data_IF_298740896313
#
_entry.id   IF_298740896313
#
_cell.length_a   1.000
_cell.length_b   1.000
_cell.length_c   1.000
_cell.angle_alpha   90.00
_cell.angle_beta   90.00
_cell.angle_gamma   90.00
#
_symmetry.space_group_name_H-M   'P 1'
#
loop_
_entity.id
_entity.type
_entity.pdbx_description
1 polymer ?
#
# COMPACT_ATOMS: atom_id res chain seq x y z
N UNK A 1 13.03 -3.46 -16.74
CA UNK A 1 12.21 -2.86 -15.85
C UNK A 1 12.24 -3.67 -14.50
N UNK A 2 12.21 -4.70 -14.49
CA UNK A 2 11.93 -6.12 -13.21
C UNK A 2 13.32 -5.81 -12.59
N UNK A 3 14.79 -5.35 -13.04
CA UNK A 3 15.71 -4.93 -11.69
C UNK A 3 15.63 -3.63 -11.08
N UNK A 4 14.77 -2.67 -11.52
CA UNK A 4 14.77 -1.36 -11.23
C UNK A 4 13.75 -1.26 -10.02
N UNK A 5 12.63 -2.17 -10.32
CA UNK A 5 11.37 -2.55 -9.33
C UNK A 5 11.69 -3.30 -8.05
N UNK A 6 12.80 -4.18 -8.52
CA UNK A 6 13.14 -4.87 -7.60
C UNK A 6 14.20 -4.13 -6.49
N UNK A 7 15.25 -3.13 -7.11
CA UNK A 7 15.87 -2.25 -6.10
C UNK A 7 15.27 -1.45 -5.51
N UNK A 8 13.73 -0.66 -5.79
CA UNK A 8 13.11 0.09 -5.44
C UNK A 8 12.11 -0.65 -4.38
N UNK A 9 12.04 -1.69 -4.44
CA UNK A 9 11.06 -2.36 -3.24
C UNK A 9 12.25 -2.81 -1.68
N UNK A 10 13.25 -3.33 -2.29
CA UNK A 10 14.68 -3.34 -1.43
C UNK A 10 14.70 -2.10 -0.52
N UNK A 11 14.88 -1.03 -1.48
CA UNK A 11 15.44 0.08 -0.60
C UNK A 11 14.21 0.88 0.15
N UNK A 12 13.05 1.13 -0.05
CA UNK A 12 11.91 1.27 1.19
C UNK A 12 11.40 0.49 2.15
N UNK A 13 12.32 -0.62 2.02
CA UNK A 13 12.14 -1.77 3.14
C UNK A 13 13.26 -1.50 4.43
N UNK A 14 14.81 -1.07 3.76
CA UNK A 14 15.84 -0.78 4.17
C UNK A 14 15.63 0.94 5.03
N UNK A 15 14.73 1.46 4.07
CA UNK A 15 14.26 2.93 4.59
C UNK A 15 13.34 2.74 5.63
N UNK A 16 12.22 1.88 5.48
CA UNK A 16 11.30 1.65 6.72
C UNK A 16 11.94 1.24 8.18
N UNK A 17 12.75 0.00 7.51
CA UNK A 17 13.34 -0.33 8.81
C UNK A 17 14.56 0.65 9.64
N UNK A 18 15.17 1.18 9.13
CA UNK A 18 16.05 2.14 9.40
C UNK A 18 15.66 3.15 10.18
N UNK A 19 14.20 3.52 9.61
CA UNK A 19 13.88 5.02 10.29
C UNK A 19 12.70 4.12 11.28
N UNK A 20 12.18 3.31 11.61
CA UNK A 20 11.37 2.63 12.52
C UNK A 20 12.31 2.13 14.20
N UNK A 21 14.02 1.44 13.85
CA UNK A 21 14.67 1.20 14.44
C UNK A 21 15.35 2.26 15.02
N UNK A 22 15.83 3.51 14.02
CA UNK A 22 16.11 4.84 14.65
C UNK A 22 15.30 5.72 15.69
N UNK A 23 14.05 5.34 15.05
CA UNK A 23 12.90 6.32 15.91
C UNK A 23 12.90 5.45 17.87
N UNK A 24 12.67 4.72 17.79
CA UNK A 24 12.98 3.57 19.02
C UNK A 24 14.06 3.69 19.38
N UNK A 25 15.44 3.61 18.98
CA UNK A 25 17.12 4.05 19.72
C UNK A 25 16.57 5.50 20.24
N UNK A 26 16.38 6.84 19.26
CA UNK A 26 15.94 7.78 19.80
C UNK A 26 15.13 8.47 21.39
N UNK A 27 14.13 7.63 21.37
CA UNK A 27 13.02 7.43 22.34
C UNK A 27 13.59 7.10 23.60
N UNK A 28 14.34 5.58 23.40
CA UNK A 28 15.23 5.40 24.31
C UNK A 28 16.27 5.87 24.92
N UNK A 29 16.98 6.76 24.01
CA UNK A 29 18.00 7.41 24.59
C UNK A 29 17.92 8.48 24.91
N UNK A 30 17.29 9.39 24.27
CA UNK A 30 16.56 10.68 24.91
C UNK A 30 15.76 10.64 25.95
N UNK A 31 16.19 11.70 26.92
CA UNK A 31 14.99 11.67 28.52
C UNK A 31 14.00 12.20 27.84
N UNK A 32 13.12 11.08 27.50
CA UNK A 32 11.82 10.93 27.10
C UNK A 32 10.69 10.29 28.04
N UNK A 33 9.71 10.23 27.76
CA UNK A 33 8.85 9.43 28.56
C UNK A 33 8.55 7.91 28.45
N UNK A 34 9.37 7.83 27.68
CA UNK A 34 9.54 5.79 27.33
C UNK A 34 10.84 5.46 28.05
N UNK A 35 12.00 6.24 27.43
CA UNK A 35 13.28 6.26 28.37
C UNK A 35 12.96 6.45 30.19
N UNK A 36 12.24 6.79 30.65
CA UNK A 36 11.68 7.13 32.31
C UNK A 36 10.88 6.06 32.74
N UNK A 37 10.19 5.36 32.03
CA UNK A 37 9.18 4.03 32.23
C UNK A 37 10.08 3.50 32.32
N UNK A 38 10.88 3.10 31.40
CA UNK A 38 12.58 1.94 31.49
C UNK A 38 12.79 2.16 32.61
N UNK A 39 13.40 3.66 33.45
CA UNK A 39 14.26 3.15 34.61
C UNK A 39 12.91 3.16 35.77
N UNK A 40 11.70 4.08 35.63
CA UNK A 40 10.71 3.48 37.06
C UNK A 40 10.06 2.24 37.01
N UNK A 41 10.86 1.38 36.29
CA UNK A 41 10.34 -0.47 35.90
C UNK A 41 8.66 -0.15 35.27
N UNK A 42 8.07 0.51 34.86
CA UNK A 42 6.61 0.79 34.04
C UNK A 42 6.90 -0.18 32.89
N UNK A 43 7.53 -1.76 32.90
CA UNK A 43 7.36 -2.46 32.02
C UNK A 43 6.26 -2.59 30.83
N UNK A 44 4.99 -2.33 31.34
CA UNK A 44 3.62 -2.53 30.27
C UNK A 44 3.53 -1.23 30.13
N UNK A 45 4.23 0.11 30.07
CA UNK A 45 3.95 1.13 29.32
C UNK A 45 4.72 0.75 28.31
N UNK A 46 6.08 0.18 28.52
CA UNK A 46 7.27 0.07 27.41
C UNK A 46 6.70 -0.84 26.45
N UNK A 47 6.30 -2.07 27.15
CA UNK A 47 5.81 -3.29 26.38
C UNK A 47 4.64 -2.78 25.52
N UNK A 48 3.41 -2.19 25.99
CA UNK A 48 2.34 -1.62 25.17
C UNK A 48 3.21 -1.04 23.68
N UNK A 49 3.94 0.24 23.56
CA UNK A 49 4.70 0.72 22.82
C UNK A 49 5.03 0.05 21.89
N UNK A 50 6.02 -1.23 22.13
CA UNK A 50 7.05 -2.11 21.39
C UNK A 50 5.57 -2.86 20.88
N UNK A 51 5.31 -3.62 21.30
CA UNK A 51 3.86 -4.20 20.63
C UNK A 51 3.22 -3.52 19.57
N UNK A 52 2.86 -2.60 20.34
CA UNK A 52 2.12 -1.29 18.70
C UNK A 52 3.36 -1.31 17.45
N UNK A 53 4.73 -0.94 18.04
CA UNK A 53 5.32 -0.61 16.56
C UNK A 53 5.67 -1.99 16.33
N UNK A 54 5.09 -3.19 16.63
CA UNK A 54 5.87 -4.60 15.84
C UNK A 54 4.59 -4.95 15.09
N UNK A 55 3.03 -4.35 15.86
CA UNK A 55 1.76 -4.77 15.02
C UNK A 55 1.93 -3.45 13.53
N UNK A 56 2.29 -2.51 13.75
CA UNK A 56 2.51 -1.99 12.45
C UNK A 56 3.60 -2.30 11.46
N UNK A 57 4.54 -2.74 12.17
CA UNK A 57 5.83 -3.69 11.57
C UNK A 57 4.87 -4.79 10.65
N UNK A 58 4.78 -5.51 11.30
CA UNK A 58 3.69 -6.42 10.97
C UNK A 58 2.81 -5.99 9.52
N UNK A 59 1.70 -5.35 9.64
CA UNK A 59 0.71 -4.26 8.64
C UNK A 59 1.67 -4.22 7.68
N UNK A 60 2.72 -3.04 7.69
CA UNK A 60 3.89 -2.87 6.72
C UNK A 60 4.41 -4.02 6.16
N UNK A 61 4.45 -4.80 6.16
CA UNK A 61 5.06 -6.47 6.00
C UNK A 61 3.94 -6.69 5.05
N UNK A 62 3.03 -6.98 5.26
CA UNK A 62 2.08 -7.82 4.77
C UNK A 62 1.77 -7.08 3.66
N UNK A 63 1.60 -5.92 3.88
CA UNK A 63 0.98 -4.92 2.55
C UNK A 63 1.65 -4.57 1.61
N UNK A 64 3.27 -4.61 1.69
CA UNK A 64 4.70 -4.30 1.14
C UNK A 64 4.85 -5.70 0.25
N UNK A 65 4.34 -6.63 0.87
CA UNK A 65 5.19 -7.94 0.19
C UNK A 65 3.85 -8.93 -0.54
N UNK A 66 2.67 -8.20 0.03
CA UNK A 66 1.60 -9.33 -0.38
C UNK A 66 1.44 -8.84 -1.84
N UNK A 67 0.90 -9.56 -2.66
CA UNK A 67 0.55 -9.78 -4.30
C UNK A 67 -0.98 -8.75 -4.01
N UNK A 68 -0.75 -7.42 -4.53
CA UNK A 68 -2.12 -6.47 -4.66
C UNK A 68 -3.02 -7.14 -5.63
N UNK A 69 -3.12 -8.21 -6.35
CA UNK A 69 -4.10 -9.09 -7.03
C UNK A 69 -3.84 -8.59 -8.64
N UNK A 70 -2.70 -8.41 -9.36
CA UNK A 70 -2.06 -8.44 -10.38
C UNK A 70 -3.04 -9.79 -11.05
N UNK A 71 -3.58 -8.95 -12.26
CA UNK A 71 -4.28 -9.95 -13.16
C UNK A 71 -3.70 -10.39 -14.06
N UNK A 72 -4.01 -11.96 -14.06
CA UNK A 72 -3.52 -13.12 -14.75
C UNK A 72 -4.68 -13.36 -15.58
N UNK A 73 -4.05 -14.28 -16.98
CA UNK A 73 -4.57 -14.49 -18.32
C UNK A 73 -6.48 -15.30 -18.01
N UNK A 74 -6.30 -16.29 -16.60
CA UNK A 74 -7.19 -17.17 -16.21
C UNK A 74 -8.19 -16.31 -15.71
N UNK A 75 -8.25 -14.79 -15.92
CA UNK A 75 -9.37 -13.99 -15.39
C UNK A 75 -9.94 -13.91 -16.40
N UNK A 76 -9.54 -13.36 -18.20
CA UNK A 76 -10.05 -13.17 -19.53
C UNK A 76 -10.67 -14.75 -19.67
N UNK A 77 -10.36 -15.79 -19.30
CA UNK A 77 -11.03 -16.72 -19.15
C UNK A 77 -12.48 -16.82 -18.64
N UNK A 78 -12.51 -16.71 -17.61
CA UNK A 78 -13.54 -16.35 -16.56
C UNK A 78 -14.73 -15.13 -17.33
N UNK A 79 -14.40 -14.40 -17.50
CA UNK A 79 -14.44 -13.03 -18.38
C UNK A 79 -15.45 -13.19 -19.73
N UNK A 80 -14.63 -14.11 -20.45
CA UNK A 80 -15.34 -15.16 -21.81
C UNK A 80 -16.50 -15.99 -21.24
N UNK A 81 -16.11 -17.08 -20.75
CA UNK A 81 -17.29 -17.42 -19.91
C UNK A 81 -18.35 -17.19 -19.91
N UNK A 82 -18.05 -15.82 -19.27
CA UNK A 82 -18.97 -15.04 -18.35
C UNK A 82 -19.80 -14.31 -19.60
N UNK A 83 -19.44 -13.63 -20.41
CA UNK A 83 -19.98 -13.24 -21.51
C UNK A 83 -20.58 -14.11 -22.35
N UNK A 84 -19.85 -15.31 -22.50
CA UNK A 84 -21.20 -16.42 -23.71
C UNK A 84 -22.31 -16.73 -22.73
N UNK A 85 -22.37 -17.08 -21.44
CA UNK A 85 -22.92 -17.89 -20.74
C UNK A 85 -24.29 -16.41 -20.76
N UNK A 86 -23.87 -14.91 -21.20
CA UNK A 86 -24.50 -13.55 -20.80
C UNK A 86 -25.47 -13.42 -21.87
N UNK A 87 -25.02 -13.95 -22.80
CA UNK A 87 -25.41 -14.14 -24.60
C UNK A 87 -26.10 -15.01 -24.76
N UNK A 88 -25.80 -16.32 -24.60
CA UNK A 88 -26.76 -17.72 -24.15
C UNK A 88 -28.49 -17.79 -23.14
N UNK A 89 -28.49 -16.78 -22.01
CA UNK A 89 -29.14 -16.50 -21.62
C UNK A 89 -30.29 -15.23 -22.28
N UNK A 90 -29.93 -14.78 -22.99
CA UNK A 90 -30.47 -14.00 -23.44
C UNK A 90 -30.98 -14.07 -25.41
N UNK A 91 -30.57 -15.34 -25.88
CA UNK A 91 -30.82 -16.28 -27.35
C UNK A 91 -32.16 -17.04 -26.93
N UNK A 92 -33.80 -16.62 -26.72
CA UNK A 92 -34.50 -17.11 -27.29
C UNK A 92 -35.52 -16.66 -27.10
N UNK A 93 -34.62 -15.98 -28.90
CA UNK A 93 -35.89 -15.82 -30.15
C UNK A 93 -35.47 -15.18 -31.31
N UNK A 94 -35.30 -15.93 -32.27
CA UNK A 94 -35.37 -15.55 -33.80
C UNK A 94 -33.74 -16.13 -34.59
N UNK A 95 -34.12 -17.00 -35.22
CA UNK A 95 -33.84 -17.92 -36.38
C UNK A 95 -33.40 -16.36 -37.70
N UNK A 96 -32.10 -17.36 -38.10
CA UNK A 96 -31.85 -16.91 -39.77
C UNK A 96 -30.32 -16.60 -40.22
N UNK A 97 -29.60 -17.34 -40.34
CA UNK A 97 -28.53 -17.06 -41.27
C UNK A 97 -27.44 -16.10 -41.79
N UNK A 98 -26.45 -16.74 -41.81
CA UNK A 98 -25.28 -16.52 -43.15
C UNK A 98 -23.84 -15.94 -41.83
N UNK A 99 -22.78 -16.75 -42.86
CA UNK A 99 -21.46 -16.52 -42.31
C UNK A 99 -20.50 -15.83 -43.30
N UNK A 100 -19.43 -15.72 -42.43
CA UNK A 100 -17.76 -15.03 -42.86
C UNK A 100 -18.15 -13.27 -42.55
N UNK A 101 -17.54 -13.28 -41.63
CA UNK A 101 -15.75 -11.89 -41.91
C UNK A 101 -15.07 -11.66 -40.50
N UNK A 102 -13.99 -12.04 -40.77
CA UNK A 102 -12.94 -11.84 -39.76
C UNK A 102 -12.71 -10.61 -39.42
N UNK A 103 -12.63 -10.36 -37.93
CA UNK A 103 -11.63 -9.53 -37.32
C UNK A 103 -12.42 -7.84 -38.11
N UNK A 104 -13.22 -7.38 -37.22
CA UNK A 104 -13.14 -5.93 -36.61
C UNK A 104 -14.59 -5.76 -35.80
N UNK A 105 -14.23 -4.85 -34.65
CA UNK A 105 -14.91 -3.68 -34.09
C UNK A 105 -15.93 -4.84 -32.81
N UNK A 106 -15.43 -4.66 -31.16
CA UNK A 106 -15.73 -4.27 -30.09
C UNK A 106 -17.37 -4.68 -29.68
N UNK A 107 -17.75 -6.30 -29.37
CA UNK A 107 -18.41 -5.82 -28.60
C UNK A 107 -19.40 -4.52 -28.08
N UNK A 108 -20.80 -4.92 -29.02
CA UNK A 108 -21.56 -3.74 -28.58
C UNK A 108 -22.28 -4.29 -27.07
N UNK A 109 -22.82 -3.77 -26.41
CA UNK A 109 -22.61 -4.10 -24.86
C UNK A 109 -24.53 -4.55 -25.21
N UNK A 110 -25.26 -5.24 -24.24
CA UNK A 110 -26.19 -4.88 -23.78
C UNK A 110 -26.58 -4.23 -22.93
N UNK A 111 -27.76 -3.55 -22.77
CA UNK A 111 -28.29 -2.71 -21.82
C UNK A 111 -27.51 -2.76 -20.71
N UNK A 112 -26.77 -1.72 -20.36
CA UNK A 112 -26.26 -1.58 -18.76
C UNK A 112 -25.12 -2.15 -18.73
N UNK A 113 -24.25 -3.16 -18.95
CA UNK A 113 -23.04 -4.07 -19.17
C UNK A 113 -21.65 -3.00 -19.40
N UNK A 114 -20.39 -2.52 -18.38
CA UNK A 114 -19.44 -1.82 -18.79
C UNK A 114 -18.73 -2.42 -19.96
N UNK A 115 -18.32 -1.60 -21.05
CA UNK A 115 -17.46 -2.33 -22.12
C UNK A 115 -16.45 -2.84 -21.60
N UNK A 116 -15.99 -3.78 -21.37
CA UNK A 116 -14.58 -3.95 -20.80
C UNK A 116 -12.92 -3.53 -21.81
N UNK A 117 -12.15 -3.03 -21.16
CA UNK A 117 -10.91 -2.33 -21.89
C UNK A 117 -10.11 -3.41 -21.93
N UNK A 118 -9.10 -3.09 -23.17
CA UNK A 118 -8.07 -4.27 -23.40
C UNK A 118 -6.73 -3.16 -22.88
N UNK A 119 -5.83 -3.38 -22.19
CA UNK A 119 -4.21 -2.95 -21.92
C UNK A 119 -3.39 -3.37 -23.09
N UNK A 120 -3.23 -2.18 -23.68
CA UNK A 120 -2.55 -2.25 -24.65
C UNK A 120 -0.94 -2.99 -24.36
N UNK A 121 -0.35 -2.62 -23.31
CA UNK A 121 0.93 -3.67 -22.43
C UNK A 121 1.27 -4.86 -22.20
N UNK A 122 0.03 -5.40 -21.66
CA UNK A 122 -0.47 -6.52 -20.86
C UNK A 122 -1.31 -7.56 -21.57
N UNK A 123 -1.84 -6.85 -23.11
CA UNK A 123 -2.45 -7.48 -24.04
C UNK A 123 -3.52 -7.64 -23.43
N UNK A 124 -3.81 -7.67 -22.38
CA UNK A 124 -5.44 -8.38 -21.60
C UNK A 124 -6.50 -7.69 -22.02
N UNK A 125 -7.82 -8.38 -21.63
CA UNK A 125 -8.68 -7.80 -20.97
C UNK A 125 -8.87 -7.11 -19.96
N UNK A 126 -8.79 -6.13 -19.31
CA UNK A 126 -9.23 -5.74 -17.65
C UNK A 126 -10.20 -6.28 -17.41
N UNK A 127 -9.98 -6.32 -16.45
CA UNK A 127 -11.55 -6.82 -14.95
C UNK A 127 -12.08 -5.49 -14.73
N UNK A 128 -12.94 -5.68 -14.70
CA UNK A 128 -13.89 -4.12 -14.16
C UNK A 128 -12.90 -3.86 -12.83
N UNK A 129 -12.86 -2.32 -12.68
CA UNK A 129 -11.60 -0.92 -12.45
C UNK A 129 -10.05 -1.75 -11.99
N UNK A 130 -9.97 -2.82 -13.03
CA UNK A 130 -8.72 -2.81 -13.52
C UNK A 130 -7.64 -1.87 -14.06
N UNK A 131 -6.78 -1.39 -14.19
CA UNK A 131 -5.68 -0.62 -14.48
C UNK A 131 -3.98 -1.07 -14.57
N UNK A 132 -3.40 -0.62 -15.79
CA UNK A 132 -1.90 -1.28 -16.19
C UNK A 132 -1.64 0.01 -14.96
N UNK A 133 -0.28 -0.65 -14.03
CA UNK A 133 0.71 0.29 -13.42
C UNK A 133 2.05 0.05 -14.02
N UNK A 134 2.64 1.22 -14.70
CA UNK A 134 3.72 1.10 -15.35
C UNK A 134 4.92 0.68 -14.54
N UNK A 135 4.46 1.09 -13.08
CA UNK A 135 5.82 1.60 -12.30
C UNK A 135 6.12 -0.31 -12.27
N UNK A 136 5.09 -1.21 -12.22
CA UNK A 136 4.30 -2.78 -11.33
C UNK A 136 4.80 -3.22 -13.04
N UNK A 137 4.58 -2.82 -13.92
CA UNK A 137 4.48 -3.32 -15.38
C UNK A 137 3.60 -4.27 -15.64
N UNK A 138 2.51 -4.53 -14.31
CA UNK A 138 1.53 -5.06 -14.41
C UNK A 138 0.22 -4.90 -14.57
N UNK A 139 -1.11 -5.42 -14.78
CA UNK A 139 -2.66 -4.62 -14.52
C UNK A 139 -2.77 -5.01 -13.18
N UNK A 140 -3.41 -4.62 -12.28
CA UNK A 140 -3.88 -4.84 -11.35
C UNK A 140 -5.14 -4.42 -11.14
N UNK A 141 -5.77 -5.52 -10.03
CA UNK A 141 -6.87 -5.13 -10.19
C UNK A 141 -7.39 -4.42 -8.84
N UNK A 142 -8.72 -3.39 -9.07
CA UNK A 142 -9.38 -2.71 -8.28
C UNK A 142 -8.00 -1.43 -8.03
N UNK A 143 -7.36 -1.30 -8.99
CA UNK A 143 -6.24 -0.75 -8.67
C UNK A 143 -6.36 0.52 -8.08
N UNK A 144 -5.65 0.87 -6.79
CA UNK A 144 -6.08 2.43 -6.17
C UNK A 144 -4.91 3.34 -6.86
N UNK A 145 -3.51 2.75 -6.03
CA UNK A 145 -2.23 3.48 -6.90
C UNK A 145 -0.85 2.79 -6.62
N UNK A 146 0.06 2.90 -7.28
CA UNK A 146 0.91 3.01 -6.55
C UNK A 146 1.57 3.57 -5.44
N UNK A 147 2.43 2.78 -4.50
CA UNK A 147 2.74 3.60 -3.36
C UNK A 147 4.14 2.93 -3.40
N UNK A 148 5.45 4.33 -3.69
CA UNK A 148 6.65 4.18 -3.43
C UNK A 148 7.50 3.79 -2.00
N UNK A 149 6.50 3.91 -1.20
CA UNK A 149 6.26 3.83 0.56
C UNK A 149 6.86 2.49 0.52
N UNK A 150 5.40 1.66 -0.33
CA UNK A 150 5.27 0.17 0.09
C UNK A 150 6.58 -0.46 -0.49
N UNK A 151 7.13 0.15 -2.06
CA UNK A 151 7.51 -0.63 -2.88
C UNK A 151 6.92 -1.00 -3.69
N UNK A 152 5.33 -1.15 -3.71
CA UNK A 152 4.13 -2.15 -4.01
C UNK A 152 3.40 -1.46 -4.79
N UNK A 153 2.43 -1.70 -5.92
CA UNK A 153 0.97 -1.32 -6.10
C UNK A 153 -0.22 -1.82 -4.41
N UNK A 154 -0.78 -0.74 -4.66
CA UNK A 154 -2.05 -1.15 -3.86
C UNK A 154 -3.40 -1.16 -4.41
N UNK A 155 -4.14 -2.79 -4.51
CA UNK A 155 -5.11 -3.37 -4.90
C UNK A 155 -5.95 -4.17 -4.11
N UNK A 156 -6.87 -4.65 -5.12
CA UNK A 156 -7.98 -5.24 -4.11
C UNK A 156 -7.36 -6.63 -2.94
N UNK A 157 -6.12 -6.79 -2.82
CA UNK A 157 -6.00 -7.80 -1.90
C UNK A 157 -5.31 -7.23 -1.03
N UNK A 158 -4.45 -6.46 -1.18
CA UNK A 158 -4.01 -5.80 0.07
C UNK A 158 -4.36 -4.70 0.03
N UNK A 159 -5.23 -3.85 -0.10
CA UNK A 159 -5.84 -2.57 0.54
C UNK A 159 -6.26 -2.70 1.58
N UNK A 160 -7.22 -3.71 2.10
CA UNK A 160 -7.10 -3.25 4.03
C UNK A 160 -5.94 -3.32 4.66
N UNK A 161 -5.27 -3.81 4.36
CA UNK A 161 -3.50 -4.26 5.05
C UNK A 161 -3.12 -3.06 5.17
N UNK A 162 -3.25 -2.26 3.88
CA UNK A 162 -2.57 -0.83 3.57
C UNK A 162 -3.45 0.24 4.71
N UNK A 163 -5.21 0.06 4.84
CA UNK A 163 -5.75 0.67 5.98
C UNK A 163 -5.38 0.55 7.25
N UNK A 164 -5.12 -0.59 7.69
CA UNK A 164 -4.85 -1.18 8.87
C UNK A 164 -3.42 -0.56 9.31
N UNK A 165 -2.39 -0.68 8.07
CA UNK A 165 -1.24 -0.03 8.26
C UNK A 165 -1.26 1.10 9.16
N UNK A 166 -2.46 2.26 8.05
CA UNK A 166 -1.95 3.01 7.73
C UNK A 166 -2.65 4.02 9.36
N UNK A 167 -3.57 3.31 9.80
CA UNK A 167 -3.96 3.75 11.00
C UNK A 167 -3.20 3.44 12.15
N UNK A 168 -2.14 2.48 12.38
CA UNK A 168 -1.81 2.03 13.03
C UNK A 168 -0.44 2.70 13.04
N UNK A 169 0.14 3.41 12.19
CA UNK A 169 0.76 4.50 11.97
C UNK A 169 0.50 5.78 12.68
N UNK A 170 -0.73 5.94 12.32
CA UNK A 170 -1.69 7.46 12.72
C UNK A 170 -1.43 7.11 14.46
N UNK A 171 -1.36 6.16 14.74
CA UNK A 171 -1.93 5.76 16.12
C UNK A 171 -0.23 5.79 17.02
N UNK A 172 0.43 5.31 16.19
CA UNK A 172 2.09 5.48 16.29
C UNK A 172 2.85 6.78 16.48
N UNK A 173 2.44 7.57 15.63
CA UNK A 173 2.32 8.83 15.67
C UNK A 173 1.98 9.88 16.77
N UNK A 174 0.93 10.04 16.62
CA UNK A 174 0.15 10.27 18.13
C UNK A 174 0.39 10.39 19.49
N UNK A 175 1.33 8.95 19.74
CA UNK A 175 1.46 8.07 20.90
C UNK A 175 3.33 8.65 21.12
N UNK A 176 3.98 8.54 19.75
CA UNK A 176 5.23 9.49 20.12
C UNK A 176 5.63 10.55 20.16
N UNK A 177 4.57 11.92 19.67
CA UNK A 177 4.03 12.96 19.87
C UNK A 177 4.22 13.09 21.00
N UNK A 178 3.37 12.54 21.95
CA UNK A 178 2.98 12.97 23.39
C UNK A 178 4.48 12.16 24.32
N UNK A 179 4.87 11.20 24.24
CA UNK A 179 6.27 10.76 24.60
C UNK A 179 7.28 12.00 24.04
N UNK A 180 7.62 12.63 23.07
CA UNK A 180 8.95 13.32 22.87
C UNK A 180 8.29 14.63 23.82
N UNK A 181 7.10 15.25 23.56
CA UNK A 181 6.67 16.19 24.17
C UNK A 181 7.91 16.94 25.67
N UNK A 182 7.76 15.81 26.15
CA UNK A 182 8.48 16.04 27.42
C UNK A 182 10.15 16.29 27.34
N UNK A 183 10.61 15.66 26.18
CA UNK A 183 11.70 15.84 26.04
C UNK A 183 12.64 17.12 25.32
N UNK A 184 11.68 17.86 25.22
CA UNK A 184 12.18 19.33 24.31
C UNK A 184 12.32 20.14 25.27
N UNK A 185 13.61 20.91 25.13
CA UNK A 185 14.56 21.32 25.84
C UNK A 185 14.25 22.79 25.20
N UNK A 186 13.77 24.02 25.70
CA UNK A 186 13.76 25.28 25.98
C UNK A 186 15.39 25.86 26.02
N UNK A 187 15.79 26.51 24.36
CA UNK A 187 17.32 27.39 24.72
C UNK A 187 16.98 28.69 24.41
N UNK A 188 17.95 30.13 24.62
CA UNK A 188 17.43 31.26 24.35
C UNK A 188 17.98 31.11 22.87
N UNK A 189 19.31 30.35 22.48
CA UNK A 189 19.55 31.33 20.71
C UNK A 189 18.94 29.91 20.14
N UNK A 190 17.96 30.37 18.93
CA UNK A 190 17.81 29.55 17.87
C UNK A 190 19.21 28.21 17.53
N UNK A 191 20.47 28.54 16.94
CA UNK A 191 21.03 27.53 16.72
C UNK A 191 21.30 26.44 17.84
N UNK A 192 21.44 26.98 19.50
CA UNK A 192 21.65 25.90 20.60
C UNK A 192 20.35 25.30 20.64
N UNK A 193 18.86 25.73 20.44
CA UNK A 193 17.79 24.77 20.55
C UNK A 193 18.01 23.95 19.26
N UNK A 194 18.44 23.99 17.76
CA UNK A 194 18.03 23.26 16.79
C UNK A 194 19.15 22.43 17.42
N UNK A 195 20.39 22.46 17.83
CA UNK A 195 21.62 21.70 18.14
C UNK A 195 20.66 20.24 19.29
N UNK A 196 20.30 21.09 20.14
CA UNK A 196 19.86 20.81 21.13
C UNK A 196 18.50 19.55 21.10
N UNK A 197 17.51 19.95 20.40
CA UNK A 197 16.47 19.55 19.53
C UNK A 197 16.08 18.58 18.16
N UNK A 198 17.36 18.95 17.09
CA UNK A 198 17.25 18.76 15.74
C UNK A 198 17.00 17.00 15.71
N UNK A 199 17.25 16.17 16.68
CA UNK A 199 16.96 15.00 16.26
C UNK A 199 15.64 14.55 16.50
N UNK A 200 14.93 15.49 17.43
CA UNK A 200 13.58 15.07 17.82
C UNK A 200 12.81 15.75 16.73
N UNK A 201 13.37 16.61 16.24
CA UNK A 201 12.50 17.34 14.96
C UNK A 201 12.65 16.55 13.57
N UNK A 202 13.98 16.18 13.36
CA UNK A 202 14.62 14.79 12.10
C UNK A 202 13.21 13.85 12.21
N UNK A 203 13.04 13.80 13.73
CA UNK A 203 11.60 12.19 13.96
C UNK A 203 10.57 12.94 13.05
N UNK A 204 10.10 13.92 13.69
CA UNK A 204 8.67 14.21 13.66
C UNK A 204 8.92 14.59 11.87
N UNK A 205 9.88 15.42 11.09
CA UNK A 205 9.65 15.39 10.21
C UNK A 205 9.97 14.36 9.19
N UNK A 206 10.30 12.79 10.00
CA UNK A 206 10.32 11.64 8.80
C UNK A 206 9.19 11.08 9.17
N UNK A 207 8.39 11.34 9.70
CA UNK A 207 6.98 10.23 9.78
C UNK A 207 5.61 10.99 9.00
N UNK A 208 6.03 12.01 8.14
CA UNK A 208 5.19 12.71 7.23
C UNK A 208 6.34 12.67 5.92
#
# INVERSE_FOLDING_TARGET
MEAKNCQERVLSRIFHISLTTGIILILVLKDTELRRACFNGNWLYVAAFLSLCFIGFIFYFVASCMDPGFAEISDQKSIMVTFEKTEHDSESQSDGEDAEESCKILATPPLGGARLRRCGYCAILQPLRAKHCEDCGRCVRRYDHHCPWLGNCVGERNHRFFWCFLLTQCVLIAWSTEITWYAFVHKKAWLAWFLANGFLILQCLSCV
#
